data_IF_180889072619
#
_entry.id   IF_180889072619
#
_cell.length_a   1.000
_cell.length_b   1.000
_cell.length_c   1.000
_cell.angle_alpha   90.00
_cell.angle_beta   90.00
_cell.angle_gamma   90.00
#
_symmetry.space_group_name_H-M   'P 1'
#
loop_
_entity.id
_entity.type
_entity.pdbx_description
1 polymer ?
#
# COMPACT_ATOMS: atom_id res chain seq x y z
N UNK A 1 -13.01 -44.44 -41.29
CA UNK A 1 -11.67 -44.27 -41.19
C UNK A 1 -11.83 -43.01 -40.33
N UNK A 2 -11.48 -42.56 -39.23
CA UNK A 2 -9.94 -42.28 -38.39
C UNK A 2 -11.02 -40.57 -38.18
N UNK A 3 -10.63 -40.63 -36.67
CA UNK A 3 -10.31 -40.27 -35.85
C UNK A 3 -9.23 -39.40 -35.65
N UNK A 4 -9.14 -37.87 -35.29
CA UNK A 4 -8.75 -36.75 -34.52
C UNK A 4 -9.16 -36.12 -33.73
N UNK A 5 -8.64 -36.24 -32.54
CA UNK A 5 -9.02 -35.94 -31.19
C UNK A 5 -9.23 -34.53 -31.22
N UNK A 6 -10.06 -33.93 -30.91
CA UNK A 6 -10.31 -32.32 -29.83
C UNK A 6 -10.14 -32.69 -28.66
N UNK A 7 -8.74 -31.94 -28.00
CA UNK A 7 -8.28 -32.74 -26.63
C UNK A 7 -8.91 -31.09 -25.96
N UNK A 8 -10.06 -31.19 -24.55
CA UNK A 8 -10.04 -29.65 -24.36
C UNK A 8 -8.93 -29.29 -23.64
N UNK A 9 -8.61 -28.24 -23.94
CA UNK A 9 -7.93 -27.54 -22.89
C UNK A 9 -8.12 -27.52 -20.94
N UNK A 10 -7.31 -27.76 -20.50
CA UNK A 10 -7.39 -27.72 -19.34
C UNK A 10 -7.87 -26.39 -18.67
N UNK A 11 -8.44 -25.70 -18.44
CA UNK A 11 -8.70 -24.98 -18.14
C UNK A 11 -7.83 -24.56 -16.58
N UNK A 12 -6.85 -23.56 -16.02
CA UNK A 12 -6.22 -23.84 -14.95
C UNK A 12 -7.36 -23.06 -13.83
N UNK A 13 -7.66 -24.00 -13.10
CA UNK A 13 -7.87 -23.74 -11.67
C UNK A 13 -7.66 -22.24 -11.44
N UNK A 14 -8.22 -20.95 -10.86
CA UNK A 14 -7.75 -19.96 -10.53
C UNK A 14 -7.53 -20.64 -8.76
N UNK A 15 -6.00 -20.47 -8.96
CA UNK A 15 -5.67 -20.61 -7.62
C UNK A 15 -5.84 -19.25 -6.53
N UNK A 16 -6.97 -19.49 -5.66
CA UNK A 16 -7.46 -18.76 -4.99
C UNK A 16 -6.49 -18.39 -3.80
N UNK A 17 -4.89 -17.03 -3.97
CA UNK A 17 -4.33 -16.81 -3.23
C UNK A 17 -5.14 -16.84 -1.48
N UNK A 18 -4.92 -17.70 -0.72
CA UNK A 18 -5.11 -17.87 0.38
C UNK A 18 -4.62 -17.08 1.22
N UNK A 19 -5.68 -16.17 1.69
CA UNK A 19 -4.77 -14.81 2.76
C UNK A 19 -4.12 -15.63 3.57
N UNK A 20 -2.56 -15.58 3.85
CA UNK A 20 -2.04 -15.59 5.02
C UNK A 20 -3.24 -15.14 6.40
N UNK A 21 -3.88 -15.10 6.59
CA UNK A 21 -4.64 -14.45 7.59
C UNK A 21 -4.36 -15.22 8.80
N UNK A 22 -3.05 -14.57 9.33
CA UNK A 22 -2.64 -15.14 10.88
C UNK A 22 -3.85 -15.30 11.38
N UNK A 23 -3.98 -16.33 12.47
CA UNK A 23 -4.83 -16.90 13.16
C UNK A 23 -4.80 -15.67 14.47
N UNK A 24 -6.09 -14.97 14.66
CA UNK A 24 -6.40 -13.96 15.76
C UNK A 24 -6.57 -15.27 16.79
N UNK A 25 -5.30 -15.41 18.05
CA UNK A 25 -5.21 -16.13 19.16
C UNK A 25 -5.71 -14.69 19.87
N UNK A 26 -7.57 -15.04 20.03
CA UNK A 26 -8.18 -14.83 20.97
C UNK A 26 -7.74 -15.45 22.35
N UNK A 27 -6.93 -14.55 22.73
CA UNK A 27 -6.63 -15.16 25.07
C UNK A 27 -7.39 -13.67 25.02
N UNK A 28 -8.11 -14.06 26.11
CA UNK A 28 -9.00 -12.94 27.02
C UNK A 28 -7.87 -11.50 27.31
N UNK A 29 -7.96 -10.49 27.14
CA UNK A 29 -8.01 -9.57 27.65
C UNK A 29 -7.19 -8.52 28.99
N UNK A 30 -7.41 -9.82 29.54
CA UNK A 30 -7.58 -9.26 31.23
C UNK A 30 -6.30 -9.80 32.04
N UNK A 31 -5.29 -8.91 31.48
CA UNK A 31 -3.77 -9.13 32.26
C UNK A 31 -3.46 -8.18 33.50
N UNK A 32 -2.70 -8.54 34.45
CA UNK A 32 -2.62 -7.85 35.31
C UNK A 32 -1.68 -6.73 34.80
N UNK A 33 -0.69 -7.14 34.12
CA UNK A 33 0.49 -6.21 33.32
C UNK A 33 -0.39 -4.81 32.40
N UNK A 34 -1.78 -5.23 32.20
CA UNK A 34 -2.22 -4.15 30.80
C UNK A 34 -1.82 -2.70 31.49
N UNK A 35 -3.03 -2.58 32.63
CA UNK A 35 -2.55 -1.08 32.94
C UNK A 35 -0.79 -0.33 34.01
N UNK A 36 -0.12 -1.65 34.30
CA UNK A 36 1.36 -1.11 34.27
C UNK A 36 2.03 -0.41 32.58
N UNK A 37 1.68 -1.54 31.85
CA UNK A 37 2.68 -1.09 30.87
C UNK A 37 1.86 0.01 29.91
N UNK A 38 0.82 0.42 29.83
CA UNK A 38 0.13 1.56 29.56
C UNK A 38 0.68 2.73 30.61
N UNK A 39 1.07 2.68 31.56
CA UNK A 39 1.38 3.71 32.72
C UNK A 39 2.62 4.19 32.24
N UNK A 40 3.49 2.92 31.59
CA UNK A 40 4.64 3.09 31.51
C UNK A 40 5.20 3.73 30.25
N UNK A 41 4.25 3.64 29.11
CA UNK A 41 3.83 4.20 27.74
C UNK A 41 3.89 5.51 27.94
N UNK A 42 2.96 5.84 29.19
CA UNK A 42 2.49 7.20 29.52
C UNK A 42 3.77 8.05 29.91
N UNK A 43 4.68 7.34 30.69
CA UNK A 43 5.85 7.94 31.13
C UNK A 43 6.87 8.28 30.13
N UNK A 44 6.54 7.92 28.88
CA UNK A 44 7.24 7.69 27.67
C UNK A 44 8.13 7.15 27.44
N UNK A 45 8.20 5.55 28.10
CA UNK A 45 9.31 4.76 28.17
C UNK A 45 8.50 4.39 26.61
N UNK A 46 9.84 3.67 25.85
CA UNK A 46 9.93 3.29 24.68
C UNK A 46 9.47 1.55 24.47
N UNK A 47 8.86 0.57 23.87
CA UNK A 47 8.86 -0.20 23.77
C UNK A 47 9.03 -1.34 24.40
N UNK A 48 10.79 -1.25 24.16
CA UNK A 48 11.71 -1.81 24.10
C UNK A 48 12.35 -1.97 25.92
N UNK A 49 12.02 -1.17 26.40
CA UNK A 49 12.17 -0.45 27.97
C UNK A 49 10.97 -1.25 29.09
N UNK A 50 10.15 -1.20 28.22
CA UNK A 50 8.42 -1.33 28.96
C UNK A 50 8.95 -2.99 29.19
N UNK A 51 9.66 -3.65 27.73
CA UNK A 51 9.48 -5.23 28.01
C UNK A 51 10.44 -5.49 28.77
N UNK A 52 11.60 -5.01 28.82
CA UNK A 52 12.85 -5.49 29.98
C UNK A 52 12.41 -5.35 31.52
N UNK A 53 11.55 -4.00 31.72
CA UNK A 53 11.22 -4.23 32.91
C UNK A 53 9.68 -4.48 33.55
N UNK A 54 9.29 -5.12 32.50
CA UNK A 54 7.60 -6.24 32.71
C UNK A 54 8.17 -7.73 31.95
N UNK A 55 9.65 -7.64 32.54
CA UNK A 55 10.19 -9.23 31.47
C UNK A 55 9.25 -9.90 30.82
N UNK A 56 8.51 -8.80 29.60
CA UNK A 56 7.72 -9.56 28.63
C UNK A 56 8.36 -10.11 27.74
N UNK A 57 9.03 -11.41 27.45
CA UNK A 57 9.82 -12.46 26.56
C UNK A 57 8.92 -12.11 24.62
N UNK A 58 7.55 -12.28 25.39
CA UNK A 58 6.84 -12.17 23.78
C UNK A 58 6.38 -10.79 23.49
N UNK A 59 6.83 -10.21 22.23
CA UNK A 59 6.96 -9.16 21.65
C UNK A 59 5.13 -9.62 21.34
N UNK A 60 4.00 -10.28 20.53
CA UNK A 60 3.15 -10.42 20.78
C UNK A 60 2.24 -9.69 21.63
N UNK A 61 1.98 -10.11 22.69
CA UNK A 61 1.53 -9.70 24.12
C UNK A 61 1.94 -8.01 24.51
N UNK A 62 3.02 -7.75 24.38
CA UNK A 62 3.75 -6.62 24.88
C UNK A 62 2.67 -5.68 23.45
N UNK A 63 2.57 -5.99 22.40
CA UNK A 63 1.85 -5.70 20.98
C UNK A 63 -0.15 -5.29 21.33
N UNK A 64 -0.14 -6.14 21.96
CA UNK A 64 -2.10 -6.48 22.10
C UNK A 64 -2.05 -5.32 23.60
N UNK A 65 -1.72 -6.00 24.33
CA UNK A 65 -1.37 -4.22 25.66
C UNK A 65 -1.30 -3.32 25.06
N UNK A 66 -0.56 -2.60 24.17
CA UNK A 66 -0.15 -1.40 24.10
C UNK A 66 -0.96 -0.42 23.06
N UNK A 67 -1.96 -1.60 22.67
CA UNK A 67 -2.69 -1.98 20.89
C UNK A 67 -3.70 -0.58 21.36
N UNK A 68 -3.77 0.73 20.63
CA UNK A 68 -4.47 2.03 20.95
C UNK A 68 -4.05 3.36 21.74
N UNK A 69 -2.79 2.72 22.77
CA UNK A 69 -1.88 3.64 22.75
C UNK A 69 -1.11 4.41 21.77
N UNK A 70 -1.21 5.78 21.69
CA UNK A 70 0.20 6.34 20.72
C UNK A 70 1.28 6.23 21.22
N UNK A 71 2.17 6.22 19.83
CA UNK A 71 3.86 6.33 20.31
C UNK A 71 3.70 7.76 21.18
N UNK A 72 4.83 7.46 21.96
CA UNK A 72 5.63 8.75 22.21
C UNK A 72 5.84 9.53 21.25
N UNK A 73 5.78 11.22 20.78
CA UNK A 73 6.22 12.21 20.06
C UNK A 73 7.30 12.16 19.97
N UNK A 74 8.40 11.79 20.62
CA UNK A 74 10.05 11.73 20.54
C UNK A 74 10.59 10.31 19.54
N UNK A 75 9.30 9.18 20.18
CA UNK A 75 9.47 7.87 19.18
C UNK A 75 9.04 7.98 17.57
N UNK A 76 8.02 8.85 17.46
CA UNK A 76 6.81 8.91 16.27
C UNK A 76 7.90 9.59 15.13
N UNK A 77 8.67 8.43 14.30
CA UNK A 77 8.46 8.71 13.11
C UNK A 77 7.93 9.56 12.10
N UNK A 78 7.48 10.90 11.92
CA UNK A 78 6.73 10.86 10.85
C UNK A 78 6.75 10.37 9.54
N UNK A 79 5.93 9.95 9.00
CA UNK A 79 6.67 9.77 7.28
C UNK A 79 6.23 11.06 6.27
N UNK A 80 7.49 11.06 5.86
CA UNK A 80 8.35 12.21 5.22
C UNK A 80 6.89 12.68 3.87
N UNK A 81 5.62 11.81 3.53
CA UNK A 81 4.92 11.85 2.91
C UNK A 81 3.25 11.98 3.28
N UNK A 82 3.16 12.18 5.62
CA UNK A 82 2.26 12.48 5.49
C UNK A 82 2.27 13.79 5.76
N UNK A 83 2.82 14.88 5.36
CA UNK A 83 2.43 16.27 5.61
C UNK A 83 2.12 16.41 3.74
N UNK A 84 2.37 15.96 2.82
CA UNK A 84 1.90 15.47 1.44
C UNK A 84 0.50 15.32 1.45
N UNK A 85 0.18 14.21 2.45
CA UNK A 85 -1.06 13.92 2.84
C UNK A 85 -2.14 14.82 2.73
N UNK A 86 -1.57 15.59 3.99
CA UNK A 86 -2.15 16.60 4.58
C UNK A 86 -2.83 17.32 3.47
N UNK A 87 -1.81 18.02 2.88
CA UNK A 87 -2.13 18.98 2.10
C UNK A 87 -2.79 18.64 0.51
N UNK A 88 -2.55 17.63 0.22
CA UNK A 88 -3.52 16.97 -0.78
C UNK A 88 -4.97 16.48 -0.25
N UNK A 89 -5.24 16.69 1.16
CA UNK A 89 -7.15 16.42 1.45
C UNK A 89 -7.24 17.81 1.52
N UNK A 90 -6.98 18.71 2.04
CA UNK A 90 -6.96 20.00 2.21
C UNK A 90 -7.22 20.82 0.61
N UNK A 91 -6.10 20.55 0.03
CA UNK A 91 -6.60 20.76 -1.51
C UNK A 91 -7.91 20.00 -2.19
N UNK A 92 -8.20 18.80 -1.86
CA UNK A 92 -9.61 17.90 -2.42
C UNK A 92 -10.51 19.06 -1.86
N UNK A 93 -10.82 19.48 -0.36
CA UNK A 93 -11.94 19.97 0.06
C UNK A 93 -12.10 21.19 -0.50
N UNK A 94 -10.89 21.62 -1.11
CA UNK A 94 -11.05 22.96 -2.29
C UNK A 94 -12.03 23.00 -3.47
N UNK A 95 -12.38 21.52 -3.72
CA UNK A 95 -12.82 20.77 -5.09
C UNK A 95 -11.50 20.15 -6.19
N UNK A 96 -10.54 20.86 -5.70
CA UNK A 96 -9.50 20.67 -6.75
C UNK A 96 -9.29 19.04 -7.10
N UNK A 97 -9.28 18.70 -8.34
CA UNK A 97 -9.18 17.56 -8.85
C UNK A 97 -7.90 16.94 -8.96
N UNK A 98 -7.52 15.20 -8.70
CA UNK A 98 -6.31 14.57 -8.85
C UNK A 98 -5.06 14.94 -9.56
N UNK A 99 -5.64 15.40 -10.71
CA UNK A 99 -4.45 16.08 -11.44
C UNK A 99 -3.88 17.40 -11.28
N UNK A 100 -4.69 18.49 -11.02
CA UNK A 100 -4.46 19.70 -10.39
C UNK A 100 -3.64 19.49 -8.95
N UNK A 101 -3.82 18.49 -7.90
CA UNK A 101 -3.35 18.05 -6.73
C UNK A 101 -1.70 17.38 -7.26
N UNK A 102 -1.89 16.94 -8.48
CA UNK A 102 -0.43 15.86 -8.94
C UNK A 102 0.33 17.00 -9.22
N UNK A 103 -0.07 18.17 -9.53
CA UNK A 103 0.95 19.91 -10.57
C UNK A 103 1.54 20.61 -9.44
N UNK A 104 0.41 20.31 -8.61
CA UNK A 104 0.61 21.09 -7.22
C UNK A 104 1.94 21.17 -6.12
N UNK A 105 1.45 19.14 -5.96
CA UNK A 105 2.44 18.37 -5.18
C UNK A 105 3.52 17.83 -5.73
N UNK A 106 3.62 17.75 -6.72
CA UNK A 106 4.85 17.10 -7.74
C UNK A 106 4.75 15.27 -7.61
N UNK A 107 3.45 14.89 -6.83
CA UNK A 107 3.06 13.43 -6.53
C UNK A 107 2.40 13.26 -7.71
N UNK A 108 2.80 11.24 -7.75
CA UNK A 108 2.15 10.35 -8.68
C UNK A 108 1.02 10.74 -7.99
N UNK A 109 0.11 10.14 -9.39
CA UNK A 109 -1.38 10.51 -9.32
C UNK A 109 -1.95 9.16 -8.37
N UNK A 110 -1.00 7.94 -8.44
CA UNK A 110 -1.37 6.38 -7.77
C UNK A 110 -1.40 6.74 -5.89
N UNK A 111 -0.72 7.73 -5.50
CA UNK A 111 -0.47 8.14 -4.20
C UNK A 111 -1.50 8.77 -3.98
N UNK A 112 -1.89 10.19 -4.91
CA UNK A 112 -3.03 10.95 -4.03
C UNK A 112 -4.56 10.14 -4.18
N UNK A 113 -4.74 9.59 -5.26
CA UNK A 113 -5.54 8.81 -5.33
C UNK A 113 -5.79 7.92 -4.20
N UNK A 114 -4.98 7.74 -3.44
CA UNK A 114 -5.20 6.72 -2.41
C UNK A 114 -5.47 7.51 -1.14
N UNK A 115 -5.17 8.24 -1.18
CA UNK A 115 -5.11 9.54 0.10
C UNK A 115 -6.61 9.94 0.33
N UNK A 116 -7.24 10.75 -1.30
CA UNK A 116 -8.15 11.21 -1.27
C UNK A 116 -9.50 10.63 -1.68
N UNK A 117 -9.30 8.97 -2.05
CA UNK A 117 -10.30 8.92 -2.76
C UNK A 117 -11.24 8.66 -1.58
N UNK A 118 -11.43 8.72 -0.07
CA UNK A 118 -12.47 8.42 0.53
C UNK A 118 -13.20 10.10 1.02
N UNK A 119 -12.39 10.85 -0.03
CA UNK A 119 -13.25 12.54 -0.04
C UNK A 119 -14.34 12.32 -1.21
N UNK A 120 -15.22 13.43 -1.08
CA UNK A 120 -16.39 13.34 -1.76
C UNK A 120 -15.96 14.04 -3.24
N UNK A 121 -16.51 13.35 -4.05
CA UNK A 121 -16.08 13.40 -5.82
C UNK A 121 -16.57 15.22 -6.09
N UNK A 122 -15.51 16.42 -6.22
CA UNK A 122 -15.74 17.25 -7.00
C UNK A 122 -16.44 17.02 -8.28
N UNK A 123 -17.21 17.79 -8.71
CA UNK A 123 -18.05 17.57 -10.47
C UNK A 123 -17.28 17.02 -11.35
N UNK A 124 -17.65 16.03 -12.17
CA UNK A 124 -17.05 15.71 -12.89
C UNK A 124 -16.54 16.41 -14.26
N UNK A 125 -15.10 16.27 -14.81
CA UNK A 125 -14.70 17.55 -15.88
C UNK A 125 -15.61 17.50 -17.18
N UNK A 126 -15.39 18.14 -17.53
CA UNK A 126 -16.01 18.43 -19.05
C UNK A 126 -14.91 17.56 -20.02
N UNK A 127 -15.77 17.31 -21.13
CA UNK A 127 -14.74 16.40 -22.11
C UNK A 127 -14.05 17.02 -22.57
N UNK A 128 -13.40 18.05 -22.96
CA UNK A 128 -12.49 19.20 -23.60
C UNK A 128 -11.27 18.81 -22.25
N UNK A 129 -11.96 19.08 -21.51
CA UNK A 129 -10.40 18.98 -20.05
C UNK A 129 -9.84 17.92 -20.28
N UNK A 130 -10.82 16.32 -20.25
CA UNK A 130 -10.42 15.35 -20.53
C UNK A 130 -9.66 14.72 -21.30
N UNK A 131 -10.01 15.17 -22.45
CA UNK A 131 -9.07 15.10 -23.74
C UNK A 131 -7.70 15.70 -23.73
N UNK A 132 -7.84 17.04 -23.32
CA UNK A 132 -6.32 17.89 -23.01
C UNK A 132 -5.39 17.52 -22.04
N UNK A 133 -5.90 16.45 -20.76
CA UNK A 133 -5.19 15.50 -20.05
C UNK A 133 -4.85 14.36 -20.79
N UNK A 134 -5.48 13.71 -21.65
CA UNK A 134 -5.22 12.32 -22.27
C UNK A 134 -4.04 12.81 -23.43
N UNK A 135 -3.84 13.84 -24.25
CA UNK A 135 -2.88 14.42 -25.30
C UNK A 135 -1.81 14.51 -24.34
N UNK A 136 -1.69 14.80 -22.98
CA UNK A 136 -0.36 15.18 -22.40
C UNK A 136 0.59 13.88 -22.18
N UNK A 137 -0.63 12.76 -21.65
CA UNK A 137 -0.07 11.74 -20.81
C UNK A 137 0.28 10.97 -21.89
N UNK A 138 -0.24 10.58 -22.82
CA UNK A 138 0.32 9.92 -24.07
C UNK A 138 2.18 10.19 -24.37
N UNK A 139 2.48 11.37 -24.42
CA UNK A 139 3.64 11.47 -24.40
C UNK A 139 4.99 10.85 -23.62
N UNK A 140 4.83 10.59 -22.84
CA UNK A 140 5.41 9.56 -21.24
C UNK A 140 6.12 8.27 -21.85
N UNK A 141 5.20 7.76 -22.51
CA UNK A 141 5.26 6.03 -22.68
C UNK A 141 6.39 5.51 -23.38
N UNK A 142 6.76 6.20 -24.24
CA UNK A 142 7.64 5.93 -25.61
C UNK A 142 9.37 6.00 -25.61
N UNK A 143 9.69 6.34 -24.69
CA UNK A 143 10.82 6.74 -24.74
C UNK A 143 12.06 6.02 -24.05
N UNK A 144 11.71 4.77 -23.11
CA UNK A 144 12.99 4.44 -22.37
C UNK A 144 12.76 2.65 -22.55
N UNK A 145 12.39 1.73 -23.95
CA UNK A 145 12.61 0.86 -23.71
C UNK A 145 13.96 0.67 -24.82
N UNK A 146 15.51 0.27 -25.21
CA UNK A 146 15.89 -0.24 -25.83
C UNK A 146 15.17 -1.67 -26.33
N UNK A 147 14.92 -1.78 -28.11
CA UNK A 147 14.15 -2.77 -28.33
C UNK A 147 14.71 -3.89 -27.56
N UNK A 148 13.79 -4.83 -27.07
CA UNK A 148 14.29 -6.15 -26.73
C UNK A 148 15.23 -7.15 -27.72
N UNK A 149 16.25 -7.21 -27.50
CA UNK A 149 17.21 -7.81 -28.64
C UNK A 149 16.96 -8.98 -28.49
N UNK A 150 15.59 -9.41 -29.51
CA UNK A 150 15.25 -10.63 -29.79
C UNK A 150 16.25 -11.49 -30.81
N UNK A 151 17.34 -12.08 -30.31
CA UNK A 151 18.25 -13.04 -30.90
C UNK A 151 18.11 -14.43 -30.95
N UNK A 152 17.62 -14.86 -32.60
CA UNK A 152 16.74 -15.99 -32.74
C UNK A 152 17.62 -16.86 -32.51
N UNK A 153 17.86 -18.64 -31.93
CA UNK A 153 18.49 -19.48 -31.93
C UNK A 153 19.10 -19.84 -32.75
N UNK A 154 20.90 -20.28 -32.37
CA UNK A 154 21.54 -20.79 -33.94
C UNK A 154 21.31 -22.19 -34.03
N UNK A 155 20.64 -22.27 -35.00
CA UNK A 155 20.60 -24.10 -35.23
C UNK A 155 21.88 -24.73 -36.17
N UNK A 156 22.96 -24.93 -35.31
CA UNK A 156 24.03 -25.55 -36.16
C UNK A 156 23.99 -27.05 -35.12
N UNK A 157 23.57 -27.84 -36.21
CA UNK A 157 22.95 -29.40 -36.09
C UNK A 157 24.68 -30.18 -36.30
N UNK A 158 24.70 -30.90 -36.24
CA UNK A 158 26.35 -31.81 -36.58
C UNK A 158 26.13 -32.61 -37.57
N UNK A 159 26.67 -32.74 -38.87
CA UNK A 159 26.83 -33.25 -39.78
C UNK A 159 26.90 -34.63 -39.62
#
# INVERSE_FOLDING_TARGET
MNRSHFRPIRTPARATLIPCRTPARNTPTTSPYAPQAIALRRAGLSRRQIRDRLHLHNNDILNRLLEGVPAPDWTRRPNAKDDLRARARELRKQGLTYDRIQVELGCSKSLISLWVRDLPKPPARTREEASAIARRGCASTYTSTSPPTWRPPSNSGPT
#
